data_IF_751243644645
#
_entry.id   IF_751243644645
#
_cell.length_a   1.000
_cell.length_b   1.000
_cell.length_c   1.000
_cell.angle_alpha   90.00
_cell.angle_beta   90.00
_cell.angle_gamma   90.00
#
_symmetry.space_group_name_H-M   'P 1'
#
loop_
_entity.id
_entity.type
_entity.pdbx_description
1 polymer ?
#
# COMPACT_ATOMS: atom_id res chain seq x y z
N UNK A 1 -5.99 -5.85 12.57
CA UNK A 1 -7.20 -5.29 11.44
C UNK A 1 -7.08 -5.04 10.48
N UNK A 2 -7.26 -5.50 9.36
CA UNK A 2 -7.04 -5.76 7.87
C UNK A 2 -8.18 -4.87 7.19
N UNK A 3 -8.22 -4.07 6.60
CA UNK A 3 -9.19 -3.23 5.96
C UNK A 3 -9.35 -3.79 4.17
N UNK A 4 -10.87 -3.69 4.55
CA UNK A 4 -11.28 -4.50 3.48
C UNK A 4 -11.29 -3.18 2.16
N UNK A 5 -11.37 -3.55 0.76
CA UNK A 5 -11.29 -2.54 -0.12
C UNK A 5 -12.83 -2.55 -1.00
N UNK A 6 -13.72 -1.14 -0.17
CA UNK A 6 -14.13 -0.75 -0.84
C UNK A 6 -14.37 0.40 -1.76
N UNK A 7 -13.91 -0.06 -2.72
CA UNK A 7 -13.54 0.69 -4.07
C UNK A 7 -14.62 1.42 -4.47
N UNK A 8 -15.75 1.25 -4.47
CA UNK A 8 -16.68 1.69 -4.54
C UNK A 8 -17.31 3.39 -3.49
N UNK A 9 -17.24 3.11 -2.60
CA UNK A 9 -17.90 4.02 -1.75
C UNK A 9 -16.62 4.33 -0.39
N UNK A 10 -15.36 4.12 -0.65
CA UNK A 10 -14.52 4.82 0.03
C UNK A 10 -14.39 6.46 -0.24
N UNK A 11 -14.84 7.44 1.23
CA UNK A 11 -14.21 8.46 1.11
C UNK A 11 -12.91 8.89 0.71
N UNK A 12 -13.00 10.03 -0.08
CA UNK A 12 -11.61 10.11 -0.88
C UNK A 12 -10.07 10.09 0.04
N UNK A 13 -10.06 9.35 1.07
CA UNK A 13 -8.84 9.06 1.28
C UNK A 13 -7.73 7.93 -0.24
N UNK A 14 -6.97 9.15 -0.50
CA UNK A 14 -6.71 8.59 -1.64
C UNK A 14 -6.77 7.41 -2.79
N UNK A 15 -7.24 7.43 -4.08
CA UNK A 15 -7.05 6.92 -4.90
C UNK A 15 -5.82 6.10 -4.73
N UNK A 16 -4.85 7.43 -4.80
CA UNK A 16 -3.59 7.50 -4.73
C UNK A 16 -2.50 6.32 -3.81
N UNK A 17 -3.52 6.49 -2.47
CA UNK A 17 -2.80 5.37 -1.43
C UNK A 17 -3.01 4.11 -1.75
N UNK A 18 -4.36 3.88 -1.93
CA UNK A 18 -4.77 2.62 -2.68
C UNK A 18 -3.43 2.04 -3.77
N UNK A 19 -3.62 2.66 -4.90
CA UNK A 19 -2.58 2.95 -5.66
C UNK A 19 -1.34 2.29 -5.12
N UNK A 20 -0.95 2.60 -4.57
CA UNK A 20 0.42 2.82 -3.90
C UNK A 20 0.44 1.03 -2.98
N UNK A 21 -0.73 0.54 -2.57
CA UNK A 21 -0.95 -0.36 -1.61
C UNK A 21 -0.59 -1.80 -2.76
N UNK A 22 -1.90 -1.69 -3.72
CA UNK A 22 -1.90 -2.26 -5.40
C UNK A 22 -0.29 -2.20 -5.87
N UNK A 23 0.56 -1.75 -5.31
CA UNK A 23 2.11 -1.60 -6.40
C UNK A 23 2.31 -2.96 -6.05
N UNK A 24 3.63 -3.87 -7.02
CA UNK A 24 4.13 -4.82 -7.61
C UNK A 24 5.57 -4.80 -6.37
N UNK A 25 4.99 -5.86 -5.20
CA UNK A 25 5.93 -5.70 -4.08
C UNK A 25 5.37 -5.57 -2.64
N UNK A 26 4.00 -5.14 -2.96
CA UNK A 26 3.07 -5.20 -1.31
C UNK A 26 3.10 -6.20 -1.36
N UNK A 27 2.81 -6.48 0.38
CA UNK A 27 2.61 -7.20 1.29
C UNK A 27 0.89 -7.18 1.08
N UNK A 28 -0.02 -8.79 0.94
CA UNK A 28 -1.07 -8.73 0.56
C UNK A 28 -1.65 -9.96 1.26
N UNK A 29 -2.51 -10.07 2.08
CA UNK A 29 -3.42 -11.49 2.47
C UNK A 29 -4.65 -11.82 1.32
N UNK A 30 -5.07 -13.06 1.58
CA UNK A 30 -6.58 -13.36 0.52
C UNK A 30 -6.46 -14.77 0.84
N UNK A 31 -7.49 -15.47 1.56
CA UNK A 31 -8.25 -16.06 2.22
C UNK A 31 -7.19 -17.28 2.92
N UNK A 32 -6.27 -16.10 3.96
CA UNK A 32 -4.92 -16.78 4.57
C UNK A 32 -3.59 -17.17 4.33
N UNK A 33 -3.64 -16.62 2.50
CA UNK A 33 -2.31 -17.10 2.28
C UNK A 33 -1.85 -15.74 2.21
N UNK A 34 -0.72 -15.04 2.76
CA UNK A 34 -0.20 -14.31 2.69
C UNK A 34 1.38 -14.31 1.93
N UNK A 35 1.23 -13.27 0.70
CA UNK A 35 2.42 -12.85 0.00
C UNK A 35 2.92 -11.72 -0.59
N UNK A 36 3.34 -11.23 -1.55
CA UNK A 36 3.63 -10.21 -2.12
C UNK A 36 3.03 -10.17 -3.20
N UNK A 37 2.15 -9.24 -3.78
CA UNK A 37 2.03 -8.46 -4.88
C UNK A 37 3.29 -9.17 -6.32
N UNK A 38 3.24 -9.80 -7.42
CA UNK A 38 3.62 -10.17 -7.98
C UNK A 38 3.53 -9.02 -9.37
N UNK A 39 2.05 -9.14 -9.72
CA UNK A 39 1.87 -8.67 -10.95
C UNK A 39 0.10 -8.47 -10.56
N UNK A 40 -0.40 -6.83 -11.04
CA UNK A 40 -1.79 -6.48 -11.24
C UNK A 40 -1.95 -5.76 -12.75
N UNK A 41 -3.09 -6.63 -13.07
CA UNK A 41 -4.08 -6.26 -14.07
C UNK A 41 -5.58 -5.97 -14.22
N UNK A 42 -6.08 -5.19 -15.04
CA UNK A 42 -7.46 -5.08 -14.54
C UNK A 42 -8.59 -6.42 -14.25
N UNK A 43 -7.94 -7.41 -14.66
CA UNK A 43 -8.38 -9.06 -14.65
C UNK A 43 -8.10 -9.71 -13.27
N UNK A 44 -7.24 -9.32 -12.73
CA UNK A 44 -6.52 -10.04 -11.83
C UNK A 44 -5.42 -9.73 -11.37
N UNK A 45 -4.97 -9.81 -10.07
CA UNK A 45 -3.41 -10.09 -9.04
C UNK A 45 -2.90 -10.61 -8.72
N UNK A 46 -1.71 -11.39 -9.44
CA UNK A 46 -0.96 -12.44 -8.82
C UNK A 46 -0.07 -12.28 -7.15
N UNK A 47 -0.34 -13.20 -6.53
CA UNK A 47 0.40 -13.27 -4.75
C UNK A 47 1.16 -13.95 -4.92
N UNK A 48 2.44 -13.72 -4.64
CA UNK A 48 3.89 -14.30 -4.82
C UNK A 48 3.79 -15.07 -3.22
N UNK A 49 3.48 -16.39 -2.82
CA UNK A 49 3.88 -17.08 -1.72
C UNK A 49 5.28 -17.58 -1.95
N UNK A 50 5.67 -18.36 -2.35
CA UNK A 50 6.97 -18.64 -2.15
C UNK A 50 8.17 -18.24 -3.43
N UNK A 51 9.49 -18.40 -3.15
CA UNK A 51 10.46 -18.41 -4.47
C UNK A 51 11.03 -19.64 -4.03
N UNK A 52 11.36 -20.45 -4.77
CA UNK A 52 12.33 -22.29 -4.62
C UNK A 52 13.28 -21.54 -6.50
N UNK A 53 15.12 -21.84 -5.74
CA UNK A 53 16.09 -21.50 -6.13
C UNK A 53 15.47 -22.86 -7.38
N UNK A 54 16.01 -22.31 -8.66
CA UNK A 54 15.75 -22.51 -9.91
C UNK A 54 16.74 -22.93 -10.94
N UNK A 55 17.76 -23.02 -11.15
CA UNK A 55 18.76 -22.85 -12.27
C UNK A 55 18.52 -22.92 -13.45
N UNK A 56 17.69 -23.82 -14.15
CA UNK A 56 17.02 -23.95 -15.44
C UNK A 56 16.46 -22.50 -15.60
N UNK A 57 15.82 -21.35 -14.90
CA UNK A 57 14.90 -20.64 -14.86
C UNK A 57 15.71 -19.19 -14.84
N UNK A 58 15.40 -18.72 -16.14
CA UNK A 58 16.10 -17.04 -16.53
C UNK A 58 16.36 -16.51 -15.68
N UNK A 59 15.77 -16.39 -14.76
CA UNK A 59 16.22 -15.58 -12.88
C UNK A 59 16.48 -16.67 -12.29
N UNK A 60 16.71 -17.39 -12.27
CA UNK A 60 17.28 -18.62 -11.43
C UNK A 60 16.24 -19.09 -9.56
N UNK A 61 15.10 -18.59 -10.20
CA UNK A 61 14.28 -18.87 -9.68
C UNK A 61 13.02 -19.30 -9.93
N UNK A 62 12.24 -20.38 -9.22
CA UNK A 62 10.18 -20.31 -9.58
C UNK A 62 9.49 -19.54 -8.82
N UNK A 63 8.66 -19.04 -8.70
CA UNK A 63 7.54 -18.46 -8.24
C UNK A 63 6.22 -19.14 -7.90
N UNK A 64 5.82 -19.51 -6.66
CA UNK A 64 4.74 -20.01 -7.04
C UNK A 64 3.55 -18.79 -6.49
N UNK A 65 2.78 -19.03 -7.03
CA UNK A 65 1.95 -17.28 -7.61
C UNK A 65 0.18 -17.96 -7.16
N UNK A 66 -0.39 -17.36 -6.65
CA UNK A 66 -1.80 -17.27 -6.27
C UNK A 66 -2.77 -16.32 -7.57
N UNK A 67 -3.74 -16.90 -7.87
CA UNK A 67 -4.46 -15.78 -8.80
C UNK A 67 -5.53 -15.06 -8.25
N UNK A 68 -5.79 -14.06 -8.16
CA UNK A 68 -6.89 -13.35 -7.18
C UNK A 68 -7.47 -12.25 -8.22
N UNK A 69 -8.73 -13.13 -8.74
CA UNK A 69 -9.78 -12.61 -9.94
C UNK A 69 -10.60 -11.49 -9.20
N UNK A 70 -10.78 -10.25 -10.18
CA UNK A 70 -11.42 -9.56 -9.96
C UNK A 70 -12.84 -9.51 -8.85
N UNK A 71 -13.60 -10.03 -9.39
CA UNK A 71 -14.89 -10.64 -8.35
C UNK A 71 -14.10 -11.20 -6.99
N UNK A 72 -12.95 -11.65 -6.24
CA UNK A 72 -12.65 -11.46 -5.11
C UNK A 72 -11.73 -10.74 -4.36
N UNK A 73 -11.83 -9.55 -5.12
CA UNK A 73 -10.76 -8.50 -4.74
C UNK A 73 -11.41 -7.89 -3.50
N UNK A 74 -12.57 -7.97 -3.16
CA UNK A 74 -13.35 -7.63 -1.94
C UNK A 74 -12.62 -8.49 -0.75
N UNK A 75 -11.85 -9.26 -0.55
CA UNK A 75 -11.91 -9.53 0.03
C UNK A 75 -10.37 -10.37 0.10
N UNK A 76 -9.63 -9.32 -0.60
CA UNK A 76 -7.94 -8.99 -0.97
C UNK A 76 -7.71 -8.08 0.38
N UNK A 77 -6.82 -8.28 1.12
CA UNK A 77 -6.36 -7.05 2.21
C UNK A 77 -5.11 -6.86 2.01
N UNK A 78 -4.64 -5.57 1.82
CA UNK A 78 -3.56 -4.81 1.91
C UNK A 78 -3.16 -4.32 3.08
N UNK A 79 -1.75 -4.24 3.09
CA UNK A 79 -0.87 -3.90 4.45
C UNK A 79 -1.18 -2.45 4.78
N UNK A 80 -1.63 -2.07 5.85
CA UNK A 80 -2.39 -0.67 6.34
C UNK A 80 -0.69 0.10 6.56
N UNK A 81 0.18 -0.35 6.31
CA UNK A 81 1.04 0.84 6.23
C UNK A 81 1.04 1.65 5.44
N UNK A 82 0.29 1.49 4.16
CA UNK A 82 0.44 2.35 3.24
C UNK A 82 -0.79 3.36 3.17
N UNK A 83 -1.68 3.40 4.44
CA UNK A 83 -2.61 4.13 4.74
C UNK A 83 -2.35 4.66 5.62
N UNK A 84 -1.55 4.86 6.55
CA UNK A 84 -1.08 5.84 7.27
C UNK A 84 -0.40 6.73 6.89
N UNK A 85 -1.49 8.10 7.30
CA UNK A 85 -0.88 9.42 6.76
C UNK A 85 0.18 10.13 7.54
N UNK A 86 1.38 9.90 7.19
CA UNK A 86 2.36 10.38 7.89
C UNK A 86 2.68 11.25 7.41
N UNK A 87 2.53 12.37 8.66
CA UNK A 87 3.11 14.03 7.34
C UNK A 87 3.91 13.93 6.99
N UNK A 88 4.16 14.14 5.34
CA UNK A 88 5.46 14.36 4.66
C UNK A 88 6.35 15.29 4.59
N UNK A 89 5.76 16.49 5.46
CA UNK A 89 6.04 17.73 5.99
C UNK A 89 6.40 17.32 7.71
N UNK A 90 8.12 18.05 8.01
CA UNK A 90 8.35 17.29 9.50
C UNK A 90 9.03 18.96 9.31
N UNK A 91 9.03 20.41 8.89
CA UNK A 91 9.19 21.26 9.06
C UNK A 91 8.69 22.38 10.31
N UNK A 92 8.99 23.28 10.25
CA UNK A 92 8.34 24.50 11.07
C UNK A 92 7.02 25.05 9.70
N UNK A 93 5.88 25.42 9.61
CA UNK A 93 5.44 26.09 8.66
C UNK A 93 5.34 27.48 8.59
N UNK A 94 6.19 28.26 8.44
CA UNK A 94 6.56 29.90 8.65
C UNK A 94 5.42 29.95 6.93
N UNK A 95 4.31 30.25 7.74
CA UNK A 95 3.33 30.42 6.07
C UNK A 95 3.62 32.10 6.27
N UNK A 96 4.73 33.01 6.86
CA UNK A 96 5.07 34.38 6.06
C UNK A 96 6.09 34.23 6.77
N UNK A 97 6.72 35.71 6.24
CA UNK A 97 8.24 36.02 6.77
C UNK A 97 8.80 36.83 8.33
N UNK A 98 7.64 36.76 8.68
CA UNK A 98 7.53 37.91 10.00
C UNK A 98 7.03 36.76 11.24
N UNK A 99 6.60 35.45 11.29
CA UNK A 99 6.24 34.58 11.76
C UNK A 99 6.79 34.34 12.90
N UNK A 100 8.51 34.46 12.99
CA UNK A 100 9.31 34.80 13.78
C UNK A 100 9.63 35.58 14.92
N UNK A 101 9.08 36.47 14.59
CA UNK A 101 9.22 37.65 15.37
C UNK A 101 7.69 38.11 16.27
N UNK A 102 6.70 37.01 16.45
CA UNK A 102 5.62 36.90 17.62
C UNK A 102 6.63 36.50 18.19
N UNK A 103 5.76 37.41 19.45
CA UNK A 103 5.72 36.74 20.98
C UNK A 103 5.26 35.60 21.18
N UNK A 104 6.33 34.65 21.72
CA UNK A 104 5.59 33.17 22.21
C UNK A 104 4.40 33.30 22.93
N UNK A 105 3.14 32.50 22.62
CA UNK A 105 2.06 32.15 23.12
C UNK A 105 1.38 32.40 24.87
N UNK A 106 2.48 31.95 25.12
CA UNK A 106 2.76 32.01 26.56
C UNK A 106 3.07 33.40 27.37
N UNK A 107 3.06 34.33 26.33
CA UNK A 107 3.63 35.66 26.81
C UNK A 107 2.04 36.81 26.60
N UNK A 108 1.24 36.17 26.11
CA UNK A 108 -0.28 36.55 25.94
C UNK A 108 -1.03 37.07 27.03
#
# INVERSE_FOLDING_TARGET
MSTPLFISESIPLEIRDILKALSVGSKARWQGFEGTIGFVSDDYITLILREIPDENTRYGFRTVSLIVRRCDWEELELDPIHFKRVRAYRGKINDHAGNDMMPEIDKR
#
